data_IF_433762968854
#
_entry.id   IF_433762968854
#
_cell.length_a   1.000
_cell.length_b   1.000
_cell.length_c   1.000
_cell.angle_alpha   90.00
_cell.angle_beta   90.00
_cell.angle_gamma   90.00
#
_symmetry.space_group_name_H-M   'P 1'
#
loop_
_entity.id
_entity.type
_entity.pdbx_description
1 polymer ?
#
# COMPACT_ATOMS: atom_id res chain seq x y z
N UNK A 1 -71.41 -7.84 -12.56
CA UNK A 1 -72.40 -6.45 -12.15
C UNK A 1 -71.51 -5.32 -12.97
N UNK A 2 -71.92 -4.30 -13.51
CA UNK A 2 -71.45 -3.47 -14.57
C UNK A 2 -70.82 -2.55 -12.66
N UNK A 3 -69.94 -1.52 -13.50
CA UNK A 3 -69.42 -0.05 -12.91
C UNK A 3 -68.27 0.44 -13.48
N UNK A 4 -68.66 1.30 -14.64
CA UNK A 4 -67.75 2.19 -15.22
C UNK A 4 -68.07 3.44 -14.59
N UNK A 5 -66.47 3.68 -14.37
CA UNK A 5 -66.59 5.76 -14.22
C UNK A 5 -65.34 6.02 -14.72
N UNK A 6 -64.55 6.46 -15.58
CA UNK A 6 -64.58 7.92 -16.12
C UNK A 6 -63.27 8.92 -15.62
N UNK A 7 -62.48 9.78 -16.59
CA UNK A 7 -61.56 10.10 -16.79
C UNK A 7 -61.60 11.33 -15.82
N UNK A 8 -60.66 12.64 -15.75
CA UNK A 8 -60.35 13.29 -16.38
C UNK A 8 -58.59 13.42 -16.32
N UNK A 9 -57.59 13.70 -17.13
CA UNK A 9 -57.31 14.68 -18.44
C UNK A 9 -56.92 16.11 -17.55
N UNK A 10 -55.94 16.29 -17.46
CA UNK A 10 -55.45 17.84 -16.97
C UNK A 10 -53.94 18.22 -17.78
N UNK A 11 -54.39 19.57 -18.96
CA UNK A 11 -53.55 19.87 -19.57
C UNK A 11 -52.50 20.06 -18.40
N UNK A 12 -51.36 20.35 -18.89
CA UNK A 12 -50.17 22.11 -18.48
C UNK A 12 -50.08 22.72 -19.42
N UNK A 13 -49.57 23.74 -19.26
CA UNK A 13 -49.17 25.03 -20.49
C UNK A 13 -48.16 24.80 -20.79
N UNK A 14 -47.60 25.59 -22.12
CA UNK A 14 -46.62 26.24 -23.05
C UNK A 14 -46.68 27.85 -22.09
N UNK A 15 -45.60 28.39 -21.54
CA UNK A 15 -44.87 29.88 -21.11
C UNK A 15 -44.36 30.41 -21.78
N UNK A 16 -44.25 30.81 -23.01
CA UNK A 16 -42.84 31.61 -23.42
C UNK A 16 -42.77 33.24 -22.88
N UNK A 17 -41.79 34.06 -23.22
CA UNK A 17 -41.26 35.46 -23.15
C UNK A 17 -40.40 35.19 -21.71
N UNK A 18 -39.91 35.91 -21.85
CA UNK A 18 -38.96 37.47 -22.15
C UNK A 18 -37.33 37.43 -22.31
N UNK A 19 -36.66 38.16 -23.42
CA UNK A 19 -35.53 38.27 -23.22
C UNK A 19 -35.48 39.91 -22.72
N UNK A 20 -33.76 39.72 -22.34
CA UNK A 20 -33.51 40.99 -21.37
C UNK A 20 -32.03 40.80 -21.45
N UNK A 21 -31.21 42.02 -22.35
CA UNK A 21 -29.79 42.34 -22.34
C UNK A 21 -28.80 42.73 -21.29
N UNK A 22 -27.66 42.10 -21.25
CA UNK A 22 -26.94 42.25 -20.14
C UNK A 22 -25.53 42.61 -21.15
N UNK A 23 -24.71 43.47 -20.52
CA UNK A 23 -23.83 43.75 -20.76
C UNK A 23 -23.02 43.29 -20.09
N UNK A 24 -21.28 43.05 -21.04
CA UNK A 24 -20.02 42.37 -20.93
C UNK A 24 -19.89 43.26 -19.70
N UNK A 25 -19.11 43.19 -18.49
CA UNK A 25 -18.18 44.06 -17.86
C UNK A 25 -16.56 44.15 -18.29
N UNK A 26 -16.01 45.29 -18.55
CA UNK A 26 -14.54 45.30 -19.09
C UNK A 26 -13.85 44.79 -17.70
N UNK A 27 -12.74 44.47 -18.22
CA UNK A 27 -11.41 43.71 -17.60
C UNK A 27 -10.50 44.67 -17.22
N UNK A 28 -10.55 44.79 -15.79
CA UNK A 28 -9.58 45.77 -15.14
C UNK A 28 -8.48 45.16 -14.94
N UNK A 29 -7.24 45.97 -15.51
CA UNK A 29 -6.16 45.97 -15.88
C UNK A 29 -5.06 45.64 -14.21
N UNK A 30 -4.93 44.60 -13.77
CA UNK A 30 -4.26 44.85 -12.74
C UNK A 30 -2.42 45.15 -12.76
N UNK A 31 -2.66 45.72 -11.46
CA UNK A 31 -1.08 46.61 -11.39
C UNK A 31 0.16 45.77 -11.45
N UNK A 32 1.32 46.24 -12.26
CA UNK A 32 2.47 45.46 -12.31
C UNK A 32 3.41 44.88 -11.41
N UNK A 33 2.98 43.78 -10.93
CA UNK A 33 4.05 43.52 -9.30
C UNK A 33 5.57 43.24 -10.11
N UNK A 34 6.63 43.89 -9.30
CA UNK A 34 7.99 44.09 -9.71
C UNK A 34 8.41 42.44 -9.30
N UNK A 35 9.70 42.44 -10.47
CA UNK A 35 10.12 41.39 -10.29
C UNK A 35 11.51 40.84 -8.87
N UNK A 36 10.79 40.18 -8.41
CA UNK A 36 12.11 40.02 -7.64
C UNK A 36 13.18 38.60 -8.35
N UNK A 37 14.51 38.95 -7.89
CA UNK A 37 15.07 38.25 -8.78
C UNK A 37 15.33 36.93 -8.68
N UNK A 38 15.43 36.03 -9.89
CA UNK A 38 15.33 34.65 -10.48
C UNK A 38 16.70 34.01 -9.92
N UNK A 39 16.51 33.69 -8.63
CA UNK A 39 17.66 32.44 -8.23
C UNK A 39 17.52 31.34 -9.41
N UNK A 40 18.83 31.25 -10.44
CA UNK A 40 19.03 30.53 -11.11
C UNK A 40 19.68 29.58 -10.45
N UNK A 41 18.84 28.20 -9.54
CA UNK A 41 19.28 26.54 -9.85
C UNK A 41 18.47 25.99 -9.55
N UNK A 42 17.70 25.60 -10.88
CA UNK A 42 16.99 24.73 -10.61
C UNK A 42 17.48 23.36 -11.25
N UNK A 43 18.00 22.46 -9.89
CA UNK A 43 18.39 21.24 -10.47
C UNK A 43 17.33 20.56 -10.75
N UNK A 44 17.92 19.72 -12.10
CA UNK A 44 17.19 18.85 -12.99
C UNK A 44 15.94 17.87 -12.40
N UNK A 45 14.81 18.21 -11.66
CA UNK A 45 14.37 17.18 -10.57
C UNK A 45 14.06 15.72 -11.66
N UNK A 46 15.41 14.78 -11.86
CA UNK A 46 14.70 13.62 -12.66
C UNK A 46 13.96 12.71 -12.28
N UNK A 47 12.95 13.14 -11.31
CA UNK A 47 11.43 12.36 -10.75
C UNK A 47 10.58 12.86 -11.23
N UNK A 48 10.71 13.82 -12.22
CA UNK A 48 9.51 14.55 -13.13
C UNK A 48 8.63 12.77 -13.42
N UNK A 49 7.43 12.61 -12.88
CA UNK A 49 6.62 11.45 -13.65
C UNK A 49 6.40 10.16 -12.68
N UNK A 50 7.18 10.11 -11.50
CA UNK A 50 7.80 8.40 -11.01
C UNK A 50 6.90 9.09 -9.52
N UNK A 51 6.29 10.40 -9.29
CA UNK A 51 5.68 10.58 -8.46
C UNK A 51 4.40 9.47 -7.91
N UNK A 52 3.58 9.49 -9.19
CA UNK A 52 1.97 8.36 -9.40
C UNK A 52 2.71 7.02 -9.26
N UNK A 53 3.88 6.68 -9.52
CA UNK A 53 3.94 5.41 -9.43
C UNK A 53 4.92 4.88 -7.92
N UNK A 54 5.06 5.73 -6.77
CA UNK A 54 5.05 5.46 -5.86
C UNK A 54 4.67 4.82 -4.79
N UNK A 55 4.30 3.74 -4.33
CA UNK A 55 3.20 3.41 -2.93
C UNK A 55 2.40 2.72 -3.36
N UNK A 56 2.05 1.83 -4.18
CA UNK A 56 0.95 1.47 -4.23
C UNK A 56 1.26 -0.03 -3.55
N UNK A 57 0.05 0.35 -2.43
CA UNK A 57 0.00 -1.06 -1.77
C UNK A 57 -0.93 -2.13 -1.94
N UNK A 58 -0.33 -2.94 -2.99
CA UNK A 58 -1.15 -4.57 -3.64
C UNK A 58 -1.10 -5.09 -2.61
N UNK A 59 -2.40 -5.47 -1.74
CA UNK A 59 -2.57 -6.57 -1.12
C UNK A 59 -2.35 -7.51 -1.42
N UNK A 60 -2.01 -8.52 0.00
CA UNK A 60 -1.78 -10.15 -0.42
C UNK A 60 -3.02 -10.44 1.25
N UNK A 61 -3.52 -11.40 0.22
CA UNK A 61 -4.59 -12.09 0.85
C UNK A 61 -4.07 -14.16 1.08
N UNK A 62 -4.61 -14.42 2.39
CA UNK A 62 -4.14 -15.94 2.32
C UNK A 62 -5.84 -16.75 2.85
N UNK A 63 -6.18 -17.01 1.69
CA UNK A 63 -7.78 -17.79 2.32
C UNK A 63 -8.85 -16.67 2.53
N UNK A 64 -8.88 -15.49 1.58
CA UNK A 64 -9.62 -14.29 2.17
C UNK A 64 -8.79 -13.49 3.45
N UNK A 65 -7.74 -13.43 4.41
CA UNK A 65 -7.19 -12.60 5.23
C UNK A 65 -5.85 -11.97 4.85
N UNK A 66 -6.31 -10.78 4.85
CA UNK A 66 -4.80 -9.61 4.19
C UNK A 66 -3.79 -10.08 5.32
N UNK A 67 -2.88 -10.68 4.37
CA UNK A 67 -1.36 -11.05 5.84
C UNK A 67 -0.52 -10.43 5.26
N UNK A 68 -0.12 -9.84 3.84
CA UNK A 68 0.79 -9.01 3.80
C UNK A 68 0.26 -7.52 2.82
N UNK A 69 1.78 -6.99 2.15
CA UNK A 69 1.35 -6.05 1.49
C UNK A 69 2.53 -6.26 0.34
N UNK A 70 2.47 -6.40 -0.96
CA UNK A 70 3.47 -6.31 -1.97
C UNK A 70 4.13 -4.93 -2.66
N UNK A 71 4.76 -4.47 -1.96
CA UNK A 71 5.50 -3.08 -2.15
C UNK A 71 6.60 -3.25 -1.69
N UNK A 72 7.54 -2.70 -2.49
CA UNK A 72 9.13 -3.20 -2.07
C UNK A 72 9.71 -2.49 -1.08
N UNK A 73 8.99 -1.35 -0.50
CA UNK A 73 9.78 -1.09 0.98
C UNK A 73 9.43 -1.97 1.98
N UNK A 74 7.90 -2.96 1.90
CA UNK A 74 7.42 -4.06 2.92
C UNK A 74 8.26 -5.44 2.50
N UNK A 75 9.11 -5.45 1.68
CA UNK A 75 9.54 -6.77 0.68
C UNK A 75 10.34 -7.58 2.45
N UNK A 76 10.18 -8.59 2.52
CA UNK A 76 10.89 -9.43 3.93
C UNK A 76 12.54 -9.37 3.43
N UNK A 77 13.09 -10.12 3.75
CA UNK A 77 14.64 -10.41 3.67
C UNK A 77 14.79 -11.98 3.04
N UNK A 78 14.33 -11.32 1.53
CA UNK A 78 14.45 -12.23 0.20
C UNK A 78 16.18 -11.72 -0.82
N UNK A 79 15.77 -13.52 -1.02
CA UNK A 79 17.21 -13.28 -2.45
C UNK A 79 16.12 -11.90 -3.71
N UNK A 80 17.38 -11.38 -4.32
CA UNK A 80 17.49 -10.56 -5.33
C UNK A 80 17.88 -11.41 -6.45
N UNK A 81 16.86 -11.53 -7.39
CA UNK A 81 17.50 -12.16 -8.73
C UNK A 81 17.43 -11.26 -9.68
N UNK A 82 18.18 -11.34 -10.92
CA UNK A 82 18.53 -10.19 -11.50
C UNK A 82 18.07 -10.96 -12.89
N UNK A 83 17.02 -10.52 -13.84
CA UNK A 83 16.02 -10.94 -14.51
C UNK A 83 17.26 -10.85 -16.09
N UNK A 84 17.85 -9.55 -15.71
CA UNK A 84 18.86 -8.94 -17.05
C UNK A 84 20.11 -8.29 -16.18
N UNK A 85 20.84 -7.98 -16.90
CA UNK A 85 22.40 -7.29 -15.56
C UNK A 85 21.28 -6.06 -14.99
N UNK A 86 20.24 -5.58 -15.13
CA UNK A 86 19.73 -4.11 -14.66
C UNK A 86 18.41 -4.72 -13.90
N UNK A 87 17.71 -5.40 -14.06
CA UNK A 87 16.18 -5.56 -13.68
C UNK A 87 16.25 -6.50 -12.15
N UNK A 88 16.23 -6.17 -11.17
CA UNK A 88 15.94 -6.84 -9.56
C UNK A 88 14.17 -7.42 -9.90
N UNK A 89 14.60 -8.78 -9.50
CA UNK A 89 13.12 -9.63 -9.34
C UNK A 89 13.52 -10.39 -8.36
N UNK A 90 12.32 -11.08 -7.77
CA UNK A 90 12.16 -11.83 -6.42
C UNK A 90 11.41 -12.69 -6.63
N UNK A 91 11.82 -14.43 -6.29
CA UNK A 91 10.92 -15.05 -6.71
C UNK A 91 9.65 -15.09 -5.87
N UNK A 92 8.80 -15.78 -5.92
CA UNK A 92 7.25 -15.83 -5.33
C UNK A 92 7.53 -16.77 -4.42
N UNK A 93 8.05 -17.94 -5.02
CA UNK A 93 8.45 -18.77 -3.76
C UNK A 93 9.30 -18.25 -2.26
N UNK A 94 10.06 -18.07 -2.98
CA UNK A 94 11.02 -16.86 -1.62
C UNK A 94 10.11 -15.91 -0.84
N UNK A 95 9.68 -14.88 -1.44
CA UNK A 95 8.37 -14.07 -0.53
C UNK A 95 7.52 -14.93 -0.06
N UNK A 96 6.26 -15.82 -0.62
CA UNK A 96 5.38 -16.31 0.08
C UNK A 96 5.87 -17.03 1.81
N UNK A 97 7.49 -17.64 1.19
CA UNK A 97 7.80 -18.17 2.53
C UNK A 97 8.39 -17.32 3.53
N UNK A 98 8.86 -15.57 3.38
CA UNK A 98 9.16 -15.39 4.01
C UNK A 98 8.02 -14.25 5.22
N UNK A 99 7.11 -14.06 3.95
CA UNK A 99 5.91 -13.63 4.62
C UNK A 99 4.90 -14.89 5.74
N UNK A 100 5.63 -15.69 5.72
CA UNK A 100 5.09 -16.80 6.42
C UNK A 100 4.02 -17.54 6.16
N UNK A 101 4.02 -17.82 4.89
CA UNK A 101 2.79 -18.73 4.14
C UNK A 101 3.77 -20.24 3.66
N UNK A 102 3.38 -21.33 3.85
CA UNK A 102 4.23 -22.52 3.74
C UNK A 102 4.18 -22.91 1.95
N UNK A 103 4.71 -22.18 1.31
CA UNK A 103 4.52 -22.60 0.01
C UNK A 103 4.05 -24.32 -0.17
N UNK A 104 4.69 -25.28 -0.14
CA UNK A 104 4.12 -26.67 0.13
C UNK A 104 2.65 -27.11 0.76
N UNK A 105 1.76 -26.08 0.98
CA UNK A 105 0.56 -26.19 1.83
C UNK A 105 -0.41 -25.24 0.51
N UNK A 106 0.45 -24.19 -0.88
CA UNK A 106 -0.43 -23.78 -1.42
C UNK A 106 -1.01 -24.12 -2.13
N UNK A 107 -2.48 -24.34 -2.20
CA UNK A 107 -3.32 -24.99 -3.69
C UNK A 107 -3.41 -24.37 -4.60
N UNK A 108 -3.11 -23.38 -4.40
CA UNK A 108 -3.14 -21.99 -6.20
C UNK A 108 -3.21 -20.49 -5.30
N UNK A 109 -2.44 -19.50 -6.49
CA UNK A 109 -2.35 -18.14 -5.92
C UNK A 109 -3.01 -18.01 -7.99
N UNK A 110 -3.92 -16.69 -6.93
CA UNK A 110 -4.54 -15.92 -8.04
C UNK A 110 -3.99 -14.60 -8.01
N UNK A 111 -3.10 -14.06 -8.95
CA UNK A 111 -3.04 -13.04 -9.22
C UNK A 111 -4.08 -11.74 -10.34
N UNK A 112 -4.36 -11.14 -9.93
CA UNK A 112 -5.78 -9.94 -10.25
C UNK A 112 -4.37 -9.08 -10.96
N UNK A 113 -5.00 -8.66 -12.37
CA UNK A 113 -4.84 -7.88 -12.81
C UNK A 113 -5.46 -6.53 -13.15
N UNK A 114 -5.24 -5.77 -14.36
CA UNK A 114 -6.65 -4.89 -14.55
C UNK A 114 -8.11 -5.73 -15.08
N UNK A 115 -9.53 -4.44 -15.43
CA UNK A 115 -10.28 -5.36 -15.58
C UNK A 115 -10.51 -6.66 -15.05
N UNK A 116 -10.38 -6.90 -13.89
CA UNK A 116 -10.61 -8.06 -12.74
C UNK A 116 -10.74 -9.70 -13.70
N UNK A 117 -9.60 -9.46 -14.28
CA UNK A 117 -9.00 -10.40 -14.94
C UNK A 117 -7.78 -11.20 -14.06
N UNK A 118 -7.33 -12.34 -14.34
CA UNK A 118 -6.85 -13.41 -13.15
C UNK A 118 -6.24 -14.33 -13.98
N UNK A 119 -4.81 -14.17 -13.49
CA UNK A 119 -3.73 -15.39 -14.18
C UNK A 119 -3.70 -16.38 -12.54
N UNK A 120 -3.95 -17.14 -12.92
CA UNK A 120 -3.60 -18.44 -12.17
C UNK A 120 -2.30 -19.38 -11.75
N UNK A 121 -1.71 -19.73 -10.58
CA UNK A 121 -0.53 -20.73 -10.60
C UNK A 121 -1.04 -21.48 -9.69
N UNK A 122 -1.05 -22.52 -10.06
CA UNK A 122 -1.52 -23.82 -9.13
C UNK A 122 -0.14 -23.91 -8.29
N UNK A 123 -0.12 -24.26 -7.24
CA UNK A 123 0.75 -25.03 -6.18
C UNK A 123 1.29 -25.95 -6.63
N UNK A 124 1.42 -26.72 -6.66
CA UNK A 124 1.69 -28.06 -7.84
C UNK A 124 2.77 -27.29 -8.76
N UNK A 125 2.27 -26.96 -9.21
CA UNK A 125 3.30 -25.89 -10.76
C UNK A 125 4.51 -24.89 -10.38
N UNK A 126 4.07 -24.06 -9.12
CA UNK A 126 5.01 -23.91 -8.44
C UNK A 126 6.06 -24.30 -7.52
N UNK A 127 5.56 -25.75 -7.16
CA UNK A 127 6.71 -26.68 -6.48
C UNK A 127 7.24 -27.08 -7.55
N UNK A 128 6.76 -27.16 -8.79
CA UNK A 128 7.67 -28.22 -9.67
C UNK A 128 8.68 -27.29 -10.31
N UNK A 129 8.73 -25.81 -10.32
CA UNK A 129 9.37 -24.54 -10.86
C UNK A 129 10.10 -23.74 -9.97
N UNK A 130 10.46 -24.01 -9.18
CA UNK A 130 10.17 -22.60 -7.62
C UNK A 130 11.15 -21.30 -8.30
N UNK A 131 11.70 -21.21 -9.42
CA UNK A 131 12.81 -20.38 -10.00
C UNK A 131 12.25 -19.83 -10.91
N UNK A 132 11.11 -20.00 -11.72
CA UNK A 132 10.39 -19.50 -12.80
C UNK A 132 9.85 -18.32 -12.27
N UNK A 133 8.90 -18.55 -10.79
CA UNK A 133 7.91 -17.75 -10.85
C UNK A 133 8.57 -16.67 -10.24
N UNK A 134 8.59 -15.48 -10.81
CA UNK A 134 9.41 -13.95 -10.52
C UNK A 134 8.37 -12.70 -10.51
N UNK A 135 8.80 -11.99 -10.07
CA UNK A 135 8.00 -10.41 -9.58
C UNK A 135 9.15 -9.57 -9.95
N UNK A 136 8.94 -7.89 -10.45
CA UNK A 136 9.83 -7.07 -10.09
C UNK A 136 8.81 -6.16 -10.11
N UNK A 137 9.86 -4.82 -9.41
CA UNK A 137 8.97 -3.51 -9.84
C UNK A 137 8.97 -2.92 -11.07
N UNK A 138 8.10 -1.98 -11.08
CA UNK A 138 8.02 -1.18 -12.66
C UNK A 138 9.25 -0.32 -12.61
N UNK A 139 9.50 0.15 -11.51
CA UNK A 139 10.83 0.75 -11.41
C UNK A 139 12.37 0.24 -10.59
N UNK A 140 12.71 -0.57 -10.67
CA UNK A 140 13.49 -1.26 -9.99
C UNK A 140 12.82 -1.50 -8.73
N UNK A 141 13.16 -0.55 -7.62
CA UNK A 141 13.16 -0.37 -5.82
C UNK A 141 12.12 0.14 -5.60
N UNK A 142 10.72 0.69 -6.80
CA UNK A 142 9.38 0.98 -6.49
C UNK A 142 8.85 1.07 -7.70
N UNK A 143 7.09 1.39 -7.25
CA UNK A 143 6.54 1.15 -8.63
C UNK A 143 5.43 -0.07 -7.97
N UNK A 144 4.36 -0.26 -9.27
CA UNK A 144 3.58 -1.65 -9.19
C UNK A 144 4.34 -2.80 -8.98
N UNK A 145 3.98 -3.56 -8.68
CA UNK A 145 4.81 -5.23 -8.81
C UNK A 145 4.31 -5.64 -10.33
N UNK A 146 5.23 -6.49 -11.00
CA UNK A 146 4.47 -6.90 -12.47
C UNK A 146 5.41 -8.50 -12.36
N UNK A 147 4.61 -9.36 -13.05
CA UNK A 147 4.61 -10.56 -13.21
C UNK A 147 6.03 -10.70 -14.46
N UNK A 148 7.07 -12.03 -14.10
CA UNK A 148 8.33 -12.13 -15.14
C UNK A 148 8.49 -13.29 -15.71
N UNK A 149 7.35 -13.87 -16.00
CA UNK A 149 6.87 -15.42 -16.18
C UNK A 149 6.29 -15.58 -17.33
N UNK A 150 6.52 -16.37 -17.92
CA UNK A 150 5.62 -16.81 -19.07
C UNK A 150 5.04 -17.97 -18.63
N UNK A 151 3.51 -18.27 -19.33
CA UNK A 151 2.91 -19.24 -18.97
C UNK A 151 2.70 -20.17 -19.86
N UNK A 152 3.90 -21.60 -20.59
CA UNK A 152 4.11 -22.14 -21.04
C UNK A 152 3.78 -23.55 -20.04
N UNK A 153 2.91 -24.00 -20.19
CA UNK A 153 2.54 -25.42 -19.50
C UNK A 153 1.92 -25.74 -18.30
N UNK A 154 1.30 -24.15 -18.21
CA UNK A 154 0.72 -23.81 -17.31
C UNK A 154 -0.84 -24.19 -17.46
N UNK A 155 -1.32 -24.58 -16.12
CA UNK A 155 -3.29 -25.08 -16.60
C UNK A 155 -3.67 -23.36 -17.06
N UNK A 156 -3.60 -22.28 -16.33
CA UNK A 156 -3.82 -21.09 -16.98
C UNK A 156 -2.79 -20.59 -17.37
N UNK A 157 -3.46 -20.38 -19.35
CA UNK A 157 -2.21 -19.67 -19.85
C UNK A 157 -2.04 -17.95 -19.61
N UNK A 158 -3.12 -17.82 -19.02
CA UNK A 158 -3.40 -16.37 -18.62
C UNK A 158 -2.46 -15.81 -18.09
N UNK A 159 -1.71 -15.07 -18.61
CA UNK A 159 -0.88 -13.86 -17.96
C UNK A 159 -1.08 -12.71 -17.44
N UNK A 160 -1.04 -12.34 -16.39
CA UNK A 160 -1.42 -10.76 -16.14
C UNK A 160 -0.12 -9.83 -15.55
N UNK A 161 0.45 -8.64 -16.41
CA UNK A 161 1.18 -7.86 -16.35
C UNK A 161 1.40 -7.26 -15.02
N UNK A 162 0.73 -6.23 -14.51
CA UNK A 162 0.47 -5.46 -13.05
C UNK A 162 0.09 -6.34 -12.38
N UNK A 163 0.62 -6.76 -11.07
CA UNK A 163 -0.09 -7.37 -9.89
C UNK A 163 -0.93 -5.89 -9.23
N UNK A 164 -2.11 -6.23 -8.91
CA UNK A 164 -3.19 -5.41 -8.57
C UNK A 164 -3.24 -5.97 -7.11
N UNK A 165 -3.68 -7.38 -6.86
CA UNK A 165 -4.39 -8.03 -5.70
C UNK A 165 -3.28 -9.55 -5.70
N UNK A 166 -3.41 -10.30 -4.80
CA UNK A 166 -2.71 -11.44 -5.03
C UNK A 166 -3.75 -12.16 -4.01
N UNK A 167 -4.27 -13.23 -3.94
CA UNK A 167 -4.81 -13.96 -3.32
C UNK A 167 -4.13 -15.61 -3.41
N UNK A 168 -3.94 -16.53 -1.70
CA UNK A 168 -3.31 -17.15 -1.44
C UNK A 168 -4.01 -18.40 -1.16
N UNK A 169 -4.40 -19.35 -1.73
CA UNK A 169 -5.44 -20.01 -1.17
C UNK A 169 -4.72 -21.47 -0.77
N UNK A 170 -4.55 -21.86 1.07
CA UNK A 170 -3.85 -22.66 1.56
C UNK A 170 -5.04 -23.93 1.90
N UNK A 171 -5.86 -23.38 2.67
CA UNK A 171 -7.27 -24.40 3.25
C UNK A 171 -7.88 -24.21 2.94
N UNK A 172 -9.21 -23.19 2.12
CA UNK A 172 -10.19 -23.59 1.37
C UNK A 172 -10.13 -23.52 0.00
N UNK A 173 -11.18 -24.29 -0.40
CA UNK A 173 -11.19 -24.53 -1.57
C UNK A 173 -10.78 -23.13 -2.84
N UNK A 174 -10.54 -23.22 -3.49
CA UNK A 174 -10.03 -22.90 -4.49
C UNK A 174 -11.21 -22.61 -5.77
N UNK A 175 -11.52 -21.16 -5.85
CA UNK A 175 -12.65 -20.95 -6.44
C UNK A 175 -12.19 -21.15 -8.16
N UNK A 176 -13.25 -21.69 -8.61
CA UNK A 176 -13.09 -21.80 -10.22
C UNK A 176 -13.30 -19.97 -10.64
N UNK A 177 -12.26 -20.11 -11.85
CA UNK A 177 -12.25 -18.95 -12.84
C UNK A 177 -12.76 -19.12 -14.14
N UNK A 178 -13.71 -18.07 -14.28
CA UNK A 178 -14.84 -18.11 -15.71
C UNK A 178 -14.04 -17.86 -16.67
N UNK A 179 -14.45 -19.30 -17.54
CA UNK A 179 -13.20 -19.89 -18.65
C UNK A 179 -13.13 -18.96 -19.88
N UNK A 180 -13.81 -18.24 -19.72
CA UNK A 180 -13.27 -16.53 -20.88
C UNK A 180 -13.18 -15.59 -20.51
N UNK A 181 -13.65 -15.20 -19.38
CA UNK A 181 -13.33 -13.56 -18.83
C UNK A 181 -12.21 -14.15 -17.56
N UNK A 182 -11.85 -14.81 -17.17
CA UNK A 182 -10.73 -15.18 -16.26
C UNK A 182 -11.12 -14.86 -14.41
N UNK A 183 -12.27 -14.44 -14.46
CA UNK A 183 -12.42 -13.81 -13.00
C UNK A 183 -13.13 -14.81 -12.32
N UNK A 184 -13.11 -14.31 -11.09
CA UNK A 184 -14.30 -14.61 -10.02
C UNK A 184 -15.60 -13.96 -10.82
N UNK A 185 -16.70 -15.21 -10.37
CA UNK A 185 -18.33 -14.85 -10.72
C UNK A 185 -19.27 -15.17 -9.90
N UNK A 186 -19.93 -13.91 -9.77
CA UNK A 186 -21.26 -14.00 -8.18
C UNK A 186 -22.09 -14.98 -8.81
N UNK A 187 -23.06 -14.99 -8.14
CA UNK A 187 -24.53 -16.28 -8.40
C UNK A 187 -25.25 -15.54 -9.29
N UNK A 188 -25.20 -13.95 -9.84
CA UNK A 188 -25.76 -13.84 -11.67
C UNK A 188 -25.12 -13.98 -12.05
N UNK A 189 -23.42 -14.14 -12.30
CA UNK A 189 -22.33 -14.55 -13.30
C UNK A 189 -22.01 -13.74 -13.67
N UNK A 190 -22.24 -12.51 -13.06
CA UNK A 190 -21.11 -11.36 -13.42
C UNK A 190 -19.65 -11.46 -12.65
N UNK A 191 -18.67 -10.88 -13.55
CA UNK A 191 -17.57 -10.68 -12.74
C UNK A 191 -17.55 -10.02 -11.17
N UNK A 192 -17.04 -10.70 -10.34
CA UNK A 192 -16.43 -10.02 -9.00
C UNK A 192 -15.09 -9.04 -9.07
N UNK A 193 -14.93 -8.06 -8.41
CA UNK A 193 -13.85 -7.18 -8.26
C UNK A 193 -13.45 -7.96 -6.95
N UNK A 194 -13.99 -8.42 -5.55
CA UNK A 194 -14.03 -8.85 -4.36
C UNK A 194 -12.96 -10.10 -4.81
N UNK A 195 -12.04 -10.09 -3.29
CA UNK A 195 -11.02 -10.99 -3.27
C UNK A 195 -12.00 -12.56 -2.20
N UNK A 196 -11.98 -13.57 -2.87
CA UNK A 196 -12.66 -14.64 -2.30
C UNK A 196 -12.59 -14.81 -0.65
N UNK A 197 -13.76 -14.99 -0.16
CA UNK A 197 -13.53 -15.41 1.36
C UNK A 197 -13.23 -14.04 1.88
N UNK A 198 -13.06 -13.04 1.62
CA UNK A 198 -12.36 -12.22 1.98
C UNK A 198 -14.06 -11.07 2.81
N UNK A 199 -13.67 -10.47 4.04
CA UNK A 199 -14.99 -9.65 4.44
C UNK A 199 -14.62 -8.41 4.11
N UNK A 200 -13.90 -8.12 3.65
CA UNK A 200 -13.91 -6.67 3.00
C UNK A 200 -12.85 -5.57 3.44
N UNK A 201 -12.33 -6.05 4.95
CA UNK A 201 -11.07 -5.56 5.54
C UNK A 201 -9.71 -5.24 4.88
N UNK A 202 -9.64 -4.02 4.25
CA UNK A 202 -8.43 -3.90 4.03
C UNK A 202 -7.72 -3.09 4.90
N UNK A 203 -6.27 -3.92 5.11
CA UNK A 203 -4.80 -2.90 5.68
C UNK A 203 -4.65 -1.92 5.29
N UNK A 204 -5.02 -0.59 5.68
CA UNK A 204 -4.75 0.94 5.02
C UNK A 204 -4.00 1.44 5.76
N UNK A 205 -3.73 1.03 7.33
CA UNK A 205 -2.90 1.42 8.46
C UNK A 205 -1.46 1.56 8.11
N UNK A 206 -0.48 1.92 9.06
CA UNK A 206 0.94 2.22 8.98
C UNK A 206 0.97 0.36 9.55
N UNK A 207 1.79 -0.76 8.75
CA UNK A 207 1.86 -1.80 8.91
C UNK A 207 3.09 -2.21 9.91
N UNK A 208 3.14 -3.54 10.73
CA UNK A 208 4.03 -3.83 11.57
C UNK A 208 4.11 -5.30 11.27
N UNK A 209 5.94 -5.40 10.52
CA UNK A 209 6.27 -6.97 10.50
C UNK A 209 7.32 -7.35 11.04
N UNK A 210 7.41 -8.65 11.61
CA UNK A 210 8.23 -9.51 12.44
C UNK A 210 8.67 -10.23 11.71
N UNK A 211 9.99 -10.07 11.27
CA UNK A 211 10.97 -10.99 10.21
C UNK A 211 10.46 -11.22 8.99
N UNK A 212 9.75 -10.27 8.58
CA UNK A 212 8.74 -10.99 7.11
C UNK A 212 7.32 -10.38 7.02
N UNK A 213 6.62 -11.02 8.54
CA UNK A 213 5.37 -11.37 8.72
C UNK A 213 4.79 -10.55 8.85
N UNK A 214 3.50 -10.01 8.47
CA UNK A 214 2.65 -8.63 9.07
C UNK A 214 1.51 -9.28 10.01
N UNK A 215 2.40 -8.74 11.45
CA UNK A 215 1.86 -9.25 12.48
C UNK A 215 0.69 -8.33 13.15
N UNK A 216 0.48 -7.04 12.18
CA UNK A 216 -0.48 -6.00 12.83
C UNK A 216 -0.31 -4.76 11.91
N UNK A 217 -0.91 -3.84 12.25
CA UNK A 217 -1.48 -2.77 11.62
C UNK A 217 -1.75 -1.73 12.60
N UNK A 218 -1.88 -0.08 12.73
CA UNK A 218 -2.39 0.84 13.01
C UNK A 218 -3.86 1.29 12.35
N UNK A 219 -4.41 0.36 13.62
CA UNK A 219 -6.29 1.15 13.37
C UNK A 219 -6.50 2.03 14.75
N UNK A 220 -7.24 3.06 14.48
CA UNK A 220 -7.39 3.84 15.22
C UNK A 220 -8.19 3.62 16.49
N UNK A 221 -9.34 2.94 16.13
CA UNK A 221 -10.15 2.19 17.29
C UNK A 221 -9.54 0.77 18.16
N UNK A 222 -8.54 0.29 17.39
CA UNK A 222 -7.47 -0.73 18.24
C UNK A 222 -6.57 -0.31 19.13
N UNK A 223 -6.12 1.50 18.82
CA UNK A 223 -5.12 1.43 19.88
C UNK A 223 -5.64 1.95 21.52
N UNK A 224 -5.16 1.16 22.26
CA UNK A 224 -5.88 1.38 24.01
C UNK A 224 -4.87 2.08 24.56
N UNK A 225 -5.39 2.95 25.75
CA UNK A 225 -5.20 4.20 26.73
C UNK A 225 -3.52 3.71 26.92
N UNK A 226 -3.66 2.92 27.77
CA UNK A 226 -2.02 2.14 28.25
C UNK A 226 -1.09 2.24 27.17
N UNK A 227 -1.21 2.63 25.69
CA UNK A 227 -0.75 2.79 24.47
C UNK A 227 0.00 4.42 25.02
N UNK A 228 -0.63 4.91 25.27
CA UNK A 228 -0.35 6.54 25.49
C UNK A 228 0.71 6.94 25.97
N UNK A 229 1.76 7.84 25.56
CA UNK A 229 2.90 8.25 26.69
C UNK A 229 2.47 9.61 26.74
N UNK A 230 1.39 10.49 26.37
CA UNK A 230 1.19 11.54 26.83
C UNK A 230 0.63 12.51 25.65
N UNK A 231 0.23 13.65 25.26
CA UNK A 231 0.32 14.66 24.12
C UNK A 231 1.18 15.58 23.99
N UNK A 232 1.13 15.94 22.52
CA UNK A 232 1.79 17.04 22.02
C UNK A 232 1.53 18.38 22.46
N UNK A 233 1.89 19.58 22.12
CA UNK A 233 1.75 20.78 22.36
C UNK A 233 0.34 21.36 21.42
N UNK A 234 -0.17 20.84 20.53
CA UNK A 234 -1.23 21.03 19.50
C UNK A 234 -2.54 20.01 20.13
N UNK A 235 -2.06 19.88 21.24
CA UNK A 235 -2.92 18.36 21.64
C UNK A 235 -3.11 16.89 21.44
N UNK A 236 -2.17 16.67 20.48
CA UNK A 236 -2.51 15.44 19.89
C UNK A 236 -2.19 14.53 20.72
N UNK A 237 -2.52 12.98 21.06
CA UNK A 237 -2.24 12.12 21.95
C UNK A 237 -1.03 11.45 21.51
N UNK A 238 0.17 11.23 21.96
CA UNK A 238 1.34 10.64 21.66
C UNK A 238 1.32 9.16 21.92
N UNK A 239 1.66 8.04 20.91
CA UNK A 239 1.44 7.11 21.34
C UNK A 239 2.48 6.20 21.35
N UNK A 240 3.18 5.32 22.51
CA UNK A 240 4.33 4.85 22.23
C UNK A 240 4.69 3.39 21.03
N UNK A 241 5.29 4.08 20.48
CA UNK A 241 5.87 2.45 19.61
C UNK A 241 6.17 1.09 19.94
N UNK A 242 7.14 1.36 21.07
CA UNK A 242 7.53 0.30 21.83
C UNK A 242 6.22 -0.36 22.56
N UNK A 243 6.04 0.17 23.04
CA UNK A 243 4.05 -0.51 23.85
C UNK A 243 3.50 -1.26 22.89
N UNK A 244 3.43 -0.67 21.48
CA UNK A 244 2.60 -0.80 20.34
C UNK A 244 3.24 -2.08 19.96
N UNK A 245 4.02 -1.72 19.91
CA UNK A 245 5.19 -4.06 19.01
C UNK A 245 5.01 -4.25 20.06
N UNK A 246 5.28 -4.17 21.49
CA UNK A 246 4.86 -5.36 22.43
C UNK A 246 3.67 -5.77 22.33
N UNK A 247 2.61 -4.70 22.30
CA UNK A 247 1.29 -5.24 22.02
C UNK A 247 0.85 -6.84 20.92
N UNK A 248 1.78 -6.63 20.01
CA UNK A 248 2.09 -7.77 19.01
C UNK A 248 2.65 -8.95 19.20
N UNK A 249 3.71 -8.84 20.41
CA UNK A 249 4.79 -9.69 21.03
C UNK A 249 5.93 -9.50 20.73
N UNK A 250 6.40 -7.76 20.40
CA UNK A 250 7.73 -7.63 20.10
C UNK A 250 8.38 -7.27 21.08
N UNK A 251 9.02 -8.00 21.86
CA UNK A 251 9.80 -7.94 23.67
C UNK A 251 11.43 -7.17 23.28
N UNK A 252 12.24 -7.30 23.84
CA UNK A 252 13.65 -6.95 23.92
C UNK A 252 14.65 -7.24 22.88
N UNK A 253 14.32 -8.71 22.53
CA UNK A 253 15.40 -9.53 21.95
C UNK A 253 15.26 -9.10 20.43
N UNK A 254 14.93 -7.52 19.81
CA UNK A 254 15.15 -7.25 18.35
C UNK A 254 16.41 -7.08 18.35
N UNK A 255 17.60 -7.41 16.77
CA UNK A 255 17.91 -7.23 16.23
C UNK A 255 18.26 -5.82 15.80
N UNK A 256 17.20 -5.61 14.56
CA UNK A 256 16.89 -4.39 13.87
C UNK A 256 15.75 -4.03 14.40
N UNK A 257 15.46 -2.18 14.52
CA UNK A 257 14.36 -2.25 13.80
C UNK A 257 14.37 -1.09 12.75
N UNK A 258 13.47 -0.72 11.43
CA UNK A 258 13.53 0.20 10.39
C UNK A 258 11.88 0.49 10.36
N UNK A 259 12.20 1.54 10.45
CA UNK A 259 11.10 2.67 9.77
C UNK A 259 10.66 2.94 8.20
N UNK A 260 10.01 2.87 7.60
CA UNK A 260 9.28 3.10 6.48
C UNK A 260 8.44 3.93 6.06
N UNK A 261 9.19 4.96 4.96
CA UNK A 261 8.16 6.02 4.72
C UNK A 261 7.79 5.40 2.73
N UNK A 262 7.04 4.87 3.18
CA UNK A 262 6.64 4.24 1.52
C UNK A 262 7.69 3.20 1.17
N UNK A 263 8.67 3.42 0.08
CA UNK A 263 9.46 2.28 -0.73
C UNK A 263 11.09 2.72 0.42
N UNK A 264 10.88 3.59 0.88
CA UNK A 264 12.21 4.24 1.59
C UNK A 264 12.10 4.46 3.10
N UNK A 265 13.43 3.45 3.22
CA UNK A 265 14.02 3.21 5.14
C UNK A 265 14.44 4.34 5.86
N UNK A 266 13.71 5.47 6.09
CA UNK A 266 13.86 6.86 6.76
C UNK A 266 14.32 6.88 8.40
N UNK A 267 14.34 5.34 9.23
CA UNK A 267 15.05 5.32 10.51
C UNK A 267 15.69 3.92 10.20
N UNK A 268 16.34 3.55 11.03
CA UNK A 268 17.17 2.44 11.50
C UNK A 268 17.64 2.39 12.95
N UNK A 269 17.79 1.47 13.37
CA UNK A 269 18.07 1.19 15.02
C UNK A 269 18.61 -0.41 15.07
N UNK A 270 19.73 -0.68 15.56
CA UNK A 270 20.19 -2.16 15.89
C UNK A 270 19.36 -1.90 17.14
N UNK A 271 19.79 -3.51 18.23
CA UNK A 271 19.16 -3.75 19.15
C UNK A 271 19.33 -3.11 20.47
N UNK A 272 20.72 -2.63 20.19
CA UNK A 272 21.14 -1.70 21.37
C UNK A 272 20.91 -0.22 21.15
N UNK A 273 20.97 -0.03 19.82
CA UNK A 273 20.20 1.63 19.83
C UNK A 273 19.05 1.66 20.19
N UNK A 274 17.90 0.79 20.12
CA UNK A 274 16.47 0.73 19.87
C UNK A 274 16.19 0.36 21.75
N UNK A 275 17.17 -0.26 22.14
CA UNK A 275 16.62 -0.25 23.60
C UNK A 275 16.96 0.94 24.60
N UNK A 276 18.30 1.76 24.19
CA UNK A 276 18.47 2.75 24.39
C UNK A 276 17.45 4.14 24.17
N UNK A 277 17.00 4.08 22.77
CA UNK A 277 15.92 5.47 22.64
C UNK A 277 14.45 5.24 22.12
N UNK A 278 14.05 3.71 22.32
CA UNK A 278 12.87 3.37 22.01
C UNK A 278 11.25 4.05 22.90
N UNK A 279 11.83 4.39 23.93
CA UNK A 279 11.08 5.31 24.93
C UNK A 279 10.49 7.00 24.50
N UNK A 280 11.74 7.31 23.37
CA UNK A 280 11.52 8.95 22.98
C UNK A 280 10.63 8.48 21.71
N UNK A 281 10.34 7.43 21.11
CA UNK A 281 9.95 6.69 19.84
C UNK A 281 8.59 6.88 20.30
N UNK A 282 7.50 8.00 19.48
CA UNK A 282 6.18 7.45 19.56
C UNK A 282 5.81 8.20 18.17
N UNK A 283 4.74 8.22 18.04
CA UNK A 283 3.33 8.51 16.90
C UNK A 283 2.00 8.93 17.41
N UNK A 284 1.90 9.74 16.37
CA UNK A 284 0.53 10.66 16.54
C UNK A 284 -0.34 10.21 15.24
N UNK A 285 -1.42 10.69 15.28
CA UNK A 285 -2.62 9.99 14.58
C UNK A 285 -2.98 11.54 13.89
N UNK A 286 -2.57 11.59 12.83
CA UNK A 286 -3.08 12.62 11.58
C UNK A 286 -4.94 12.37 11.24
N UNK A 287 -5.22 13.18 11.38
CA UNK A 287 -7.20 13.34 10.54
C UNK A 287 -6.89 12.62 9.58
N UNK A 288 -8.17 11.97 8.93
CA UNK A 288 -8.33 11.43 7.36
C UNK A 288 -7.06 10.79 7.04
N UNK A 289 -6.39 10.16 7.34
CA UNK A 289 -4.94 9.69 6.96
C UNK A 289 -5.01 7.80 6.94
N UNK A 290 -6.21 7.37 7.01
CA UNK A 290 -6.35 5.98 7.11
C UNK A 290 -5.74 5.11 8.22
N UNK A 291 -4.82 5.57 8.93
CA UNK A 291 -4.25 4.91 10.18
C UNK A 291 -2.96 4.75 9.77
N UNK A 292 -2.21 5.44 8.80
CA UNK A 292 -0.82 6.03 8.46
C UNK A 292 -0.65 7.21 9.53
N UNK A 293 0.57 6.65 9.93
CA UNK A 293 1.07 7.35 11.46
C UNK A 293 2.15 8.05 10.87
N UNK A 294 2.14 9.81 12.18
CA UNK A 294 3.03 10.61 11.73
C UNK A 294 3.93 10.25 12.93
N UNK A 295 4.97 9.75 12.67
CA UNK A 295 6.15 8.87 13.51
C UNK A 295 7.34 10.29 13.89
N UNK A 296 7.46 10.50 15.23
CA UNK A 296 8.48 11.47 15.50
C UNK A 296 9.83 10.35 15.93
N UNK A 297 11.13 10.55 14.94
CA UNK A 297 11.85 9.87 14.81
C UNK A 297 13.36 10.78 15.12
N UNK A 298 14.05 9.84 16.07
CA UNK A 298 15.10 10.65 17.16
C UNK A 298 16.04 10.65 16.02
N UNK A 299 16.99 11.68 15.99
CA UNK A 299 18.28 12.17 15.37
C UNK A 299 19.08 10.45 15.18
N UNK A 300 19.37 10.68 15.76
CA UNK A 300 20.65 9.31 16.60
C UNK A 300 20.08 7.93 15.42
N UNK A 301 18.58 7.95 14.61
CA UNK A 301 18.05 6.51 13.99
C UNK A 301 18.00 7.55 12.60
N UNK A 302 18.79 8.86 12.04
CA UNK A 302 18.40 8.86 10.99
C UNK A 302 19.21 8.81 10.00
N UNK A 303 19.00 8.98 9.14
CA UNK A 303 20.52 9.20 7.71
C UNK A 303 21.57 10.48 8.20
N UNK A 304 22.83 9.92 8.55
CA UNK A 304 23.69 11.03 8.84
C UNK A 304 23.48 12.64 8.36
N UNK A 305 22.77 12.59 6.88
CA UNK A 305 22.99 13.80 5.95
C UNK A 305 21.56 14.41 6.13
N UNK A 306 20.19 13.65 7.40
CA UNK A 306 19.95 14.59 8.38
C UNK A 306 19.90 15.34 8.68
N UNK A 307 19.88 16.66 8.91
CA UNK A 307 20.21 17.36 10.25
C UNK A 307 20.11 16.80 12.12
N UNK A 308 20.99 17.17 12.50
CA UNK A 308 21.05 16.75 13.97
C UNK A 308 20.07 16.97 14.81
N UNK A 309 18.59 17.14 14.41
CA UNK A 309 17.36 17.08 14.94
C UNK A 309 16.69 16.39 15.37
N UNK A 310 15.70 15.49 16.33
CA UNK A 310 14.58 14.97 15.66
C UNK A 310 13.78 15.55 14.58
N UNK A 311 13.19 14.31 13.95
CA UNK A 311 12.06 14.81 12.86
C UNK A 311 10.97 13.76 13.17
N UNK A 312 9.86 14.41 12.56
CA UNK A 312 8.59 13.79 12.06
C UNK A 312 8.26 13.41 10.64
N UNK A 313 7.80 12.09 10.23
CA UNK A 313 7.52 11.83 9.20
C UNK A 313 6.50 10.49 8.91
N UNK A 314 5.74 10.56 7.95
CA UNK A 314 4.96 9.49 7.93
C UNK A 314 5.68 8.54 7.90
N UNK A 315 5.35 7.17 8.08
CA UNK A 315 5.64 5.85 7.99
C UNK A 315 4.22 4.93 7.75
N UNK A 316 4.72 4.48 6.31
CA UNK A 316 3.82 3.05 5.71
C UNK A 316 4.39 1.53 6.97
N UNK A 317 5.14 1.29 7.36
CA UNK A 317 5.42 0.12 7.73
C UNK A 317 6.74 0.55 8.76
N UNK A 318 6.37 -0.40 9.75
CA UNK A 318 7.87 -0.85 11.14
C UNK A 318 8.10 -2.41 10.90
N UNK A 319 9.20 -2.12 10.48
CA UNK A 319 10.05 -3.87 10.06
C UNK A 319 10.66 -3.98 11.16
N UNK A 320 10.45 -5.35 11.99
CA UNK A 320 11.94 -5.75 13.59
C UNK A 320 11.96 -7.02 12.75
N UNK A 321 12.96 -7.10 13.07
CA UNK A 321 14.17 -8.34 13.21
C UNK A 321 14.64 -8.61 13.77
N UNK A 322 13.91 -10.16 14.57
CA UNK A 322 14.45 -10.35 15.29
C UNK A 322 15.56 -11.92 15.49
N UNK A 323 14.76 -12.74 14.30
CA UNK A 323 15.83 -13.75 13.62
C UNK A 323 16.44 -13.51 12.39
N UNK A 324 16.01 -13.17 11.41
CA UNK A 324 16.34 -12.56 9.92
C UNK A 324 17.57 -11.64 9.88
N UNK A 325 18.33 -11.47 9.57
CA UNK A 325 18.82 -10.25 9.09
C UNK A 325 18.30 -8.98 8.06
N UNK A 326 18.44 -7.47 8.74
CA UNK A 326 17.79 -6.70 7.86
C UNK A 326 18.75 -6.30 6.35
N UNK A 327 18.07 -6.34 5.24
CA UNK A 327 18.81 -5.78 4.12
C UNK A 327 19.46 -5.00 4.31
N UNK A 328 20.45 -5.04 3.60
CA UNK A 328 21.14 -3.79 3.41
C UNK A 328 20.57 -2.41 2.37
N UNK A 329 19.92 -1.75 3.21
CA UNK A 329 19.12 -0.52 2.37
C UNK A 329 19.80 0.53 3.09
N UNK A 330 19.69 1.50 1.88
CA UNK A 330 20.08 3.13 2.66
C UNK A 330 19.01 3.60 3.30
N UNK A 331 19.72 4.75 4.29
CA UNK A 331 18.66 5.46 4.91
C UNK A 331 17.96 6.48 4.15
N UNK A 332 17.08 6.53 3.70
CA UNK A 332 16.85 8.05 2.96
C UNK A 332 16.57 9.34 4.03
N UNK A 333 16.72 10.45 3.55
CA UNK A 333 16.56 11.84 4.34
C UNK A 333 15.17 11.76 4.55
N UNK A 334 14.27 12.21 5.85
CA UNK A 334 13.24 12.43 6.08
C UNK A 334 12.88 14.14 5.33
N UNK A 335 12.17 13.72 4.25
CA UNK A 335 11.45 15.06 2.95
C UNK A 335 10.16 15.07 2.94
N UNK A 336 9.62 15.98 2.08
CA UNK A 336 8.25 16.23 1.76
C UNK A 336 7.77 14.81 0.66
N UNK A 337 8.73 14.44 -0.42
CA UNK A 337 8.98 13.21 -1.05
C UNK A 337 8.51 11.92 -0.32
N UNK A 338 8.93 11.78 0.41
CA UNK A 338 9.19 10.72 1.69
C UNK A 338 7.72 10.54 2.38
N UNK A 339 7.10 11.45 2.91
CA UNK A 339 6.27 11.66 3.13
C UNK A 339 4.66 11.37 1.82
N UNK A 340 4.99 12.16 1.28
CA UNK A 340 4.27 12.32 -0.53
C UNK A 340 4.31 10.66 -0.02
N UNK A 341 4.71 9.98 -0.51
CA UNK A 341 5.03 8.84 -0.70
C UNK A 341 4.30 7.89 -0.26
N UNK A 342 4.23 8.39 1.27
CA UNK A 342 3.15 7.30 2.04
C UNK A 342 1.56 7.74 2.09
N UNK A 343 1.43 9.71 1.81
CA UNK A 343 0.31 9.63 1.03
C UNK A 343 -0.65 9.14 -0.14
N UNK A 344 0.29 8.92 -1.16
CA UNK A 344 0.02 8.60 -2.30
C UNK A 344 -0.61 6.90 -2.14
N UNK A 345 0.32 6.23 -1.22
CA UNK A 345 -0.22 4.97 -0.92
C UNK A 345 -1.78 4.67 -0.05
N UNK A 346 -1.79 6.04 0.36
CA UNK A 346 -3.24 5.85 1.23
C UNK A 346 -4.39 6.22 0.28
N UNK A 347 -4.48 7.07 -0.46
CA UNK A 347 -5.10 7.57 -1.56
C UNK A 347 -5.49 6.67 -2.85
N UNK A 348 -5.25 5.65 -3.13
CA UNK A 348 -5.67 4.69 -3.87
C UNK A 348 -7.16 4.13 -4.01
N UNK A 349 -7.86 5.57 -3.93
CA UNK A 349 -9.16 5.38 -4.42
C UNK A 349 -9.90 4.54 -5.03
N UNK A 350 -8.41 3.84 -6.11
CA UNK A 350 -9.46 2.69 -7.23
C UNK A 350 -9.75 1.56 -6.45
N UNK A 351 -9.79 1.54 -5.34
CA UNK A 351 -10.34 0.23 -4.29
C UNK A 351 -11.96 1.15 -3.83
N UNK A 352 -12.00 2.21 -4.22
CA UNK A 352 -13.46 2.90 -3.28
C UNK A 352 -14.34 3.32 -4.58
N UNK A 353 -13.93 3.45 -5.84
CA UNK A 353 -14.46 4.13 -7.13
C UNK A 353 -15.36 2.79 -7.76
N UNK A 354 -16.04 2.03 -7.01
CA UNK A 354 -17.47 1.14 -7.48
C UNK A 354 -18.48 0.42 -6.79
N UNK A 355 -18.88 1.44 -5.97
CA UNK A 355 -20.66 1.52 -5.54
C UNK A 355 -21.65 1.61 -6.80
#
# INVERSE_FOLDING_TARGET
>A
MRLTVILPLTLLTLGALTGCSKRKPARATKPAQATAPVATNAATDDKHGTRKLKGLDVPVYVDGVQVSVLRYGDLPPIERVMLDETVPAFRLYDYLKAAGIKPESVKAVHIHGNQNRIGSLEGSEMMRDKKRFIFSFASADTGSPMVRWDTEGLKNEFSVHEIRKMSVFVNKPVPALHKTRLCHVAQDGTCMDGVPYSDGTIVKGTRVYVDGKMVGFVKRRLLAEDLKSGATPAGDDKYSVAKFLASYGVGDDVSTVEIVAGDDVIARADGAAWKAQSAGFYFTLPKHNHGKVRMHVPAAMQSPESNTQDRDAFASAVLVYKRTTAPKRELAPISEDTDLSVQLASNDERSDTQK
#
